data_IF_470212439057
#
_entry.id   IF_470212439057
#
_cell.length_a   1.000
_cell.length_b   1.000
_cell.length_c   1.000
_cell.angle_alpha   90.00
_cell.angle_beta   90.00
_cell.angle_gamma   90.00
#
_symmetry.space_group_name_H-M   'P 1'
#
loop_
_entity.id
_entity.type
_entity.pdbx_description
1 polymer ?
#
# COMPACT_ATOMS: atom_id res chain seq x y z
N UNK A 1 3.93 -6.55 -13.96
CA UNK A 1 3.96 -6.48 -13.33
C UNK A 1 5.16 -6.34 -12.30
N UNK A 2 5.69 -5.57 -11.98
CA UNK A 2 6.91 -5.78 -10.82
C UNK A 2 6.60 -5.25 -9.43
N UNK A 3 6.60 -6.29 -8.49
CA UNK A 3 5.74 -5.44 -7.05
C UNK A 3 7.15 -5.96 -6.67
N UNK A 4 7.81 -4.69 -5.69
CA UNK A 4 8.45 -5.22 -4.13
C UNK A 4 8.61 -4.96 -3.23
N UNK A 5 8.58 -5.91 -1.92
CA UNK A 5 8.11 -5.74 -0.64
C UNK A 5 9.26 -5.93 0.14
N UNK A 6 9.34 -4.82 1.39
CA UNK A 6 10.64 -4.91 2.07
C UNK A 6 10.44 -4.34 3.40
N UNK A 7 10.99 -5.08 4.27
CA UNK A 7 10.54 -4.89 5.95
C UNK A 7 12.06 -4.31 6.43
N UNK A 8 11.70 -2.61 6.04
CA UNK A 8 13.42 -1.94 5.83
C UNK A 8 13.79 -1.32 7.42
N UNK A 9 12.98 -1.49 8.30
CA UNK A 9 13.41 -1.14 9.76
C UNK A 9 13.63 0.25 10.04
N UNK A 10 13.50 1.23 9.45
CA UNK A 10 13.81 2.46 9.61
C UNK A 10 13.92 3.13 8.24
N UNK A 11 13.61 3.75 7.38
CA UNK A 11 13.66 4.36 5.72
C UNK A 11 14.37 5.77 6.16
N UNK A 12 15.76 5.74 7.27
CA UNK A 12 16.44 7.26 7.14
C UNK A 12 17.69 7.44 5.85
N UNK A 13 17.90 8.78 5.52
CA UNK A 13 18.23 9.34 4.36
C UNK A 13 19.70 8.85 4.12
N UNK A 14 20.18 7.57 4.68
CA UNK A 14 20.97 6.80 4.81
C UNK A 14 21.27 5.69 3.45
N UNK A 15 22.26 4.79 4.00
CA UNK A 15 22.26 3.57 3.26
C UNK A 15 21.31 2.52 2.61
N UNK A 16 20.24 2.61 3.81
CA UNK A 16 19.00 2.19 3.12
C UNK A 16 18.18 2.82 2.20
N UNK A 17 18.29 4.18 2.53
CA UNK A 17 17.45 4.55 0.99
C UNK A 17 18.23 4.59 -0.38
N UNK A 18 19.74 4.80 -0.33
CA UNK A 18 19.94 4.47 -1.37
C UNK A 18 19.96 3.03 -2.13
N UNK A 19 20.11 1.88 -1.48
CA UNK A 19 20.07 0.72 -1.47
C UNK A 19 18.54 0.61 -2.05
N UNK A 20 16.99 0.67 -1.80
CA UNK A 20 15.66 0.58 -1.97
C UNK A 20 15.94 1.41 -3.57
N UNK A 21 16.55 2.97 -3.54
CA UNK A 21 16.41 3.42 -4.77
C UNK A 21 17.30 2.76 -6.12
N UNK A 22 17.86 2.10 -5.62
CA UNK A 22 18.67 1.14 -6.92
C UNK A 22 17.86 0.18 -6.83
N UNK A 23 17.55 -0.78 -5.65
CA UNK A 23 17.06 -2.00 -6.20
C UNK A 23 15.29 -1.64 -7.29
N UNK A 24 14.78 -0.43 -6.78
CA UNK A 24 13.18 -0.29 -7.48
C UNK A 24 13.98 0.16 -8.97
N UNK A 25 15.32 0.86 -9.14
CA UNK A 25 15.99 1.24 -10.92
C UNK A 25 15.83 -0.19 -11.36
N UNK A 26 17.12 -1.31 -10.68
CA UNK A 26 16.99 -2.32 -11.07
C UNK A 26 16.60 -3.57 -11.57
N UNK A 27 15.43 -3.61 -10.98
CA UNK A 27 14.18 -4.24 -10.57
C UNK A 27 12.94 -3.62 -11.56
N UNK A 28 12.64 -1.90 -11.76
CA UNK A 28 11.99 -1.90 -12.88
C UNK A 28 10.25 -1.80 -11.99
N UNK A 29 10.45 -1.30 -10.56
CA UNK A 29 9.48 -1.55 -9.52
C UNK A 29 8.31 -0.39 -10.06
N UNK A 30 7.18 -1.39 -10.03
CA UNK A 30 5.78 -0.56 -10.84
C UNK A 30 5.03 -0.29 -9.67
N UNK A 31 5.32 -1.55 -8.23
CA UNK A 31 4.61 -0.48 -6.58
C UNK A 31 5.79 -1.16 -6.11
N UNK A 32 6.21 -0.25 -4.65
CA UNK A 32 6.82 -0.93 -4.23
C UNK A 32 6.54 -0.37 -2.49
N UNK A 33 6.39 -1.33 -2.01
CA UNK A 33 5.81 -1.96 -0.25
C UNK A 33 6.96 -1.98 0.66
N UNK A 34 6.73 -0.59 1.42
CA UNK A 34 7.82 -0.95 2.41
C UNK A 34 6.81 -0.75 3.71
N UNK A 35 7.76 -2.02 5.15
CA UNK A 35 7.35 -1.90 6.28
C UNK A 35 8.11 -1.69 7.40
N UNK A 36 8.08 -0.94 8.36
CA UNK A 36 8.53 -0.77 9.50
C UNK A 36 9.20 0.92 9.20
N UNK A 37 8.51 1.35 8.73
CA UNK A 37 9.44 2.75 7.78
C UNK A 37 9.73 3.34 8.85
N UNK A 38 9.53 3.56 10.25
CA UNK A 38 9.66 4.34 11.57
C UNK A 38 9.24 6.00 10.81
N UNK A 39 8.96 6.23 10.11
CA UNK A 39 8.65 7.40 9.95
C UNK A 39 6.90 8.17 9.36
N UNK A 40 6.66 9.34 10.63
CA UNK A 40 5.19 9.39 10.04
C UNK A 40 4.43 9.98 9.12
N UNK A 41 5.36 10.44 8.68
CA UNK A 41 5.23 11.43 7.88
C UNK A 41 5.84 10.69 5.99
N UNK A 42 4.93 11.30 4.72
CA UNK A 42 6.09 11.18 3.46
C UNK A 42 5.75 12.69 2.59
N UNK A 43 6.26 12.74 2.11
CA UNK A 43 6.34 13.97 1.04
C UNK A 43 5.87 13.47 -0.75
N UNK A 44 5.69 14.02 -1.60
CA UNK A 44 5.87 13.97 -2.64
C UNK A 44 6.94 13.64 -3.38
N UNK A 45 7.81 14.66 -2.87
CA UNK A 45 9.52 14.00 -3.37
C UNK A 45 9.99 12.96 -3.10
N UNK A 46 9.87 12.41 -1.73
CA UNK A 46 10.52 11.19 -1.18
C UNK A 46 10.12 9.94 -1.59
N UNK A 47 8.99 9.82 -2.07
CA UNK A 47 8.12 9.21 -2.77
C UNK A 47 8.60 8.97 -4.17
N UNK A 48 8.94 10.14 -4.80
CA UNK A 48 9.75 10.19 -6.46
C UNK A 48 10.57 9.63 -6.03
N UNK A 49 11.07 10.29 -5.44
CA UNK A 49 13.15 9.73 -5.46
C UNK A 49 13.22 8.19 -4.76
N UNK A 50 12.13 7.56 -3.95
CA UNK A 50 12.12 6.12 -3.35
C UNK A 50 11.72 5.71 -4.98
N UNK A 51 10.91 6.06 -6.09
CA UNK A 51 9.59 5.01 -6.86
C UNK A 51 10.75 5.23 -8.15
N UNK A 52 11.28 6.43 -8.55
CA UNK A 52 12.17 6.85 -9.30
C UNK A 52 11.14 7.03 -10.72
N UNK A 53 9.98 7.37 -10.51
CA UNK A 53 9.21 8.00 -11.51
C UNK A 53 8.51 9.10 -10.65
N UNK A 54 8.29 10.18 -12.38
CA UNK A 54 7.37 11.04 -12.29
C UNK A 54 6.01 11.56 -11.68
N UNK A 55 5.44 10.67 -12.57
CA UNK A 55 3.96 9.86 -12.00
C UNK A 55 3.35 9.29 -11.05
N UNK A 56 3.57 9.87 -9.75
CA UNK A 56 3.06 8.83 -8.54
C UNK A 56 1.91 8.54 -7.68
N UNK A 57 1.36 8.10 -7.18
CA UNK A 57 0.52 8.23 -6.25
C UNK A 57 1.20 7.23 -5.07
N UNK A 58 1.05 7.68 -4.23
CA UNK A 58 1.17 6.23 -2.78
C UNK A 58 0.16 6.56 -1.58
N UNK A 59 0.16 5.76 -0.44
CA UNK A 59 -0.79 5.55 0.55
C UNK A 59 0.22 5.27 1.81
N UNK A 60 0.11 5.54 2.70
CA UNK A 60 0.74 5.04 4.24
C UNK A 60 0.10 4.88 5.40
N UNK A 61 0.84 4.47 6.16
CA UNK A 61 0.30 4.47 7.87
C UNK A 61 1.49 4.99 7.98
N UNK A 62 1.54 5.99 8.83
CA UNK A 62 2.05 6.64 9.91
C UNK A 62 3.02 5.95 10.98
N UNK A 63 4.07 5.71 11.25
CA UNK A 63 4.33 5.22 12.63
C UNK A 63 4.11 5.97 13.98
N UNK A 64 3.73 5.21 15.10
CA UNK A 64 3.97 5.68 16.27
C UNK A 64 4.55 5.46 17.07
N UNK A 65 5.50 6.25 17.41
CA UNK A 65 7.14 6.61 18.23
C UNK A 65 7.60 5.76 17.33
N UNK A 66 8.52 4.60 17.57
CA UNK A 66 10.02 4.18 17.20
C UNK A 66 9.31 2.68 16.45
N UNK A 67 8.22 2.92 16.85
CA UNK A 67 7.53 1.71 16.03
C UNK A 67 6.62 1.30 15.00
N UNK A 68 6.46 0.47 13.93
CA UNK A 68 5.58 0.62 12.82
C UNK A 68 6.00 1.82 12.04
N UNK A 69 5.11 2.05 11.06
CA UNK A 69 4.96 2.96 9.85
C UNK A 69 4.98 1.85 8.86
N UNK A 70 4.25 2.20 7.36
CA UNK A 70 4.16 1.60 5.89
C UNK A 70 3.45 2.48 5.32
N UNK A 71 4.48 2.09 3.96
CA UNK A 71 4.18 2.89 2.90
C UNK A 71 4.01 2.41 1.78
N UNK A 72 3.19 2.44 0.22
CA UNK A 72 3.25 2.02 -0.81
C UNK A 72 3.47 3.14 -1.69
N UNK A 73 3.93 2.70 -2.83
CA UNK A 73 4.19 3.83 -3.62
C UNK A 73 4.55 2.91 -5.11
N UNK A 74 3.44 3.56 -6.05
CA UNK A 74 3.10 3.12 -7.14
C UNK A 74 3.11 4.31 -8.73
N UNK A 75 3.46 3.80 -9.55
CA UNK A 75 3.25 4.72 -10.65
C UNK A 75 2.39 4.11 -11.39
N UNK A 76 1.50 5.43 -11.45
CA UNK A 76 0.02 6.03 -11.89
C UNK A 76 -0.24 5.84 -13.06
N UNK A 77 0.74 5.65 -13.69
CA UNK A 77 0.47 4.98 -15.38
C UNK A 77 0.63 3.76 -15.11
N UNK A 78 0.88 3.09 -14.03
CA UNK A 78 0.94 1.41 -14.38
C UNK A 78 -0.22 0.84 -13.77
N UNK A 79 -0.52 1.76 -12.61
CA UNK A 79 -1.71 1.16 -11.58
C UNK A 79 -3.13 2.34 -11.47
N UNK A 80 -3.81 2.26 -12.30
CA UNK A 80 -4.92 2.86 -11.46
C UNK A 80 -5.56 2.15 -10.34
N UNK A 81 -5.75 2.77 -9.47
CA UNK A 81 -5.72 2.66 -7.81
C UNK A 81 -7.31 2.99 -7.51
N UNK A 82 -8.41 2.66 -7.18
CA UNK A 82 -9.73 2.87 -7.19
C UNK A 82 -9.83 2.88 -6.02
N UNK A 83 -9.58 2.00 -4.70
CA UNK A 83 -9.67 2.07 -2.88
C UNK A 83 -8.50 2.09 -2.92
N UNK A 84 -8.24 2.72 -1.16
CA UNK A 84 -6.94 2.93 -1.06
C UNK A 84 -7.43 2.37 0.85
N UNK A 85 -6.81 1.44 1.34
CA UNK A 85 -7.21 1.28 2.74
C UNK A 85 -6.12 1.64 3.91
N UNK A 86 -6.01 2.02 4.36
CA UNK A 86 -4.43 1.97 5.37
C UNK A 86 -4.77 2.03 7.01
N UNK A 87 -4.17 0.75 7.63
CA UNK A 87 -4.94 0.72 9.30
C UNK A 87 -3.67 -0.28 9.60
N UNK A 88 -3.65 -0.26 10.95
CA UNK A 88 -2.73 -0.90 11.76
C UNK A 88 -2.54 -2.12 11.43
N UNK A 89 -1.36 -2.34 10.72
CA UNK A 89 -0.39 -3.78 10.43
C UNK A 89 -0.99 -4.16 8.55
N UNK A 90 -1.80 -3.32 7.93
CA UNK A 90 -1.79 -3.05 6.76
C UNK A 90 -1.83 -1.75 5.59
N UNK A 91 -1.51 -1.86 4.42
CA UNK A 91 -2.20 -1.12 3.34
C UNK A 91 -2.88 -1.70 2.06
N UNK A 92 -3.96 -2.11 2.26
CA UNK A 92 -4.64 -2.18 1.12
C UNK A 92 -5.10 -1.85 -0.37
N UNK A 93 -4.34 -2.12 -1.43
CA UNK A 93 -4.50 -1.00 -2.60
C UNK A 93 -5.68 -2.17 -3.55
N UNK A 94 -6.35 -1.43 -3.93
CA UNK A 94 -7.14 -2.36 -5.22
C UNK A 94 -7.61 -1.47 -6.51
N UNK A 95 -7.34 -1.94 -7.31
CA UNK A 95 -7.01 -1.16 -8.93
C UNK A 95 -6.80 -2.35 -9.83
N UNK A 96 -6.97 -1.49 -11.05
CA UNK A 96 -6.42 -1.94 -12.38
C UNK A 96 -4.82 -2.04 -12.71
N UNK A 97 -4.49 -2.92 -13.04
CA UNK A 97 -3.29 -3.06 -13.44
C UNK A 97 -3.42 -2.93 -14.75
N UNK A 98 -2.74 -1.53 -15.95
CA UNK A 98 -2.93 -0.53 -16.79
C UNK A 98 -2.41 -1.64 -17.89
N UNK A 99 -1.74 -2.71 -18.03
CA UNK A 99 -0.74 -3.03 -18.91
C UNK A 99 -1.57 -4.60 -19.64
N UNK A 100 -2.14 -5.07 -18.33
CA UNK A 100 -2.98 -6.12 -18.73
C UNK A 100 -4.41 -5.72 -18.77
N UNK A 101 -4.68 -4.78 -18.11
CA UNK A 101 -6.46 -4.45 -17.94
C UNK A 101 -7.19 -5.26 -16.97
N UNK A 102 -6.00 -5.73 -15.81
CA UNK A 102 -6.32 -6.76 -14.71
C UNK A 102 -6.76 -6.11 -13.70
N UNK A 103 -7.91 -6.32 -12.84
CA UNK A 103 -8.14 -5.62 -11.34
C UNK A 103 -7.09 -7.02 -10.80
N UNK A 104 -7.04 -5.67 -9.75
CA UNK A 104 -5.77 -6.26 -8.77
C UNK A 104 -6.02 -5.89 -7.14
N UNK A 105 -5.85 -6.90 -6.25
CA UNK A 105 -5.76 -6.41 -4.86
C UNK A 105 -5.00 -6.76 -4.73
N UNK A 106 -3.81 -5.76 -3.92
CA UNK A 106 -2.59 -5.61 -2.93
C UNK A 106 -2.40 -5.42 -1.98
N UNK A 107 -1.87 -5.99 -1.48
CA UNK A 107 -2.16 -6.23 0.59
C UNK A 107 -0.90 -5.88 1.07
N UNK A 108 -0.27 -4.67 1.71
CA UNK A 108 1.03 -4.49 1.88
C UNK A 108 0.72 -5.09 4.06
N UNK A 109 1.23 -6.06 4.12
CA UNK A 109 0.64 -6.87 5.55
C UNK A 109 2.51 -6.76 5.97
N UNK A 110 2.15 -6.18 8.10
CA UNK A 110 2.89 -6.26 8.46
C UNK A 110 2.48 -6.71 9.91
N UNK A 111 2.17 -7.91 10.14
CA UNK A 111 1.30 -8.46 11.24
C UNK A 111 2.05 -8.37 12.87
N UNK A 112 1.42 -8.42 14.03
CA UNK A 112 1.77 -8.27 15.19
C UNK A 112 2.33 -9.55 15.40
N UNK A 113 3.56 -9.88 16.68
CA UNK A 113 3.61 -11.44 16.91
C UNK A 113 2.76 -12.04 17.60
N UNK A 114 1.98 -11.76 18.36
CA UNK A 114 0.67 -12.14 19.19
C UNK A 114 0.01 -13.00 18.54
N UNK A 115 -0.70 -13.81 19.05
CA UNK A 115 -1.23 -14.84 18.39
C UNK A 115 -3.23 -13.52 18.07
N UNK A 116 -3.59 -13.15 19.45
CA UNK A 116 -4.37 -11.69 19.20
C UNK A 116 -4.39 -11.05 17.97
N UNK A 117 -3.28 -10.52 18.18
CA UNK A 117 -3.55 -8.96 17.01
C UNK A 117 -3.28 -9.42 15.82
N UNK A 118 -2.54 -11.08 15.82
CA UNK A 118 -2.54 -11.97 14.37
C UNK A 118 -4.79 -11.94 14.12
N UNK A 119 -5.38 -12.38 14.64
CA UNK A 119 -6.44 -12.64 14.64
C UNK A 119 -7.43 -11.95 14.38
N UNK A 120 -6.51 -10.27 14.63
CA UNK A 120 -7.38 -9.03 14.75
C UNK A 120 -7.25 -8.50 13.23
N UNK A 121 -5.80 -8.93 12.80
CA UNK A 121 -5.39 -8.03 11.85
C UNK A 121 -6.27 -9.18 10.66
N UNK A 122 -6.31 -10.26 10.32
CA UNK A 122 -7.06 -11.12 9.52
C UNK A 122 -8.53 -11.24 9.51
N UNK A 123 -8.93 -10.97 10.70
CA UNK A 123 -10.50 -10.35 10.66
C UNK A 123 -10.38 -8.82 9.69
N UNK A 124 -10.29 -8.20 10.40
CA UNK A 124 -9.90 -6.80 9.71
C UNK A 124 -9.98 -6.57 8.18
N UNK A 125 -8.68 -7.38 7.69
CA UNK A 125 -8.83 -8.14 6.20
C UNK A 125 -9.74 -8.59 5.84
N UNK A 126 -10.69 -9.55 6.36
CA UNK A 126 -11.44 -10.48 5.94
C UNK A 126 -12.59 -9.95 5.53
N UNK A 127 -13.09 -9.28 6.99
CA UNK A 127 -14.80 -8.14 6.13
C UNK A 127 -13.98 -7.30 5.62
N UNK A 128 -12.93 -6.76 4.64
CA UNK A 128 -12.56 -5.89 3.65
C UNK A 128 -12.77 -6.52 2.33
N UNK A 129 -12.42 -7.68 2.37
CA UNK A 129 -12.51 -8.69 0.86
C UNK A 129 -14.41 -8.67 1.07
N UNK A 130 -14.76 -8.87 1.97
CA UNK A 130 -16.49 -9.50 1.83
C UNK A 130 -17.31 -8.00 1.33
N UNK A 131 -16.96 -7.06 2.22
CA UNK A 131 -17.24 -6.03 1.50
C UNK A 131 -16.56 -5.40 -0.11
N UNK A 132 -15.91 -6.00 -0.51
CA UNK A 132 -15.20 -5.65 -2.02
C UNK A 132 -16.50 -6.99 -2.43
N UNK A 133 -16.71 -7.65 -2.30
CA UNK A 133 -17.39 -9.06 -3.11
C UNK A 133 -18.66 -8.58 -3.00
N UNK A 134 -19.31 -7.82 -1.95
CA UNK A 134 -20.74 -7.85 -1.70
C UNK A 134 -20.96 -5.85 -1.55
N UNK A 135 -20.27 -5.23 -2.67
CA UNK A 135 -20.67 -3.77 -2.67
C UNK A 135 -22.08 -3.54 -2.19
N UNK A 136 -22.34 -2.71 -1.07
CA UNK A 136 -23.79 -2.23 -0.36
C UNK A 136 -25.03 -2.53 -1.31
N UNK A 137 -25.77 -3.08 -1.37
CA UNK A 137 -26.91 -3.08 -2.66
C UNK A 137 -27.45 -1.67 -1.95
N UNK A 138 -27.08 -1.11 -2.93
CA UNK A 138 -27.26 0.14 -3.21
C UNK A 138 -28.68 0.44 -2.72
N UNK A 139 -29.94 1.16 -2.24
CA UNK A 139 -31.30 1.69 -2.25
C UNK A 139 -31.68 2.20 -3.47
N UNK A 140 -31.75 1.23 -4.45
CA UNK A 140 -32.57 1.94 -5.50
C UNK A 140 -33.72 2.82 -5.01
N UNK A 141 -33.78 3.95 -4.98
CA UNK A 141 -35.21 5.06 -4.42
C UNK A 141 -35.71 4.68 -5.91
N UNK A 142 -37.27 4.40 -5.10
CA UNK A 142 -38.65 4.21 -5.96
C UNK A 142 -38.87 5.94 -6.09
N UNK A 143 -38.46 5.98 -7.37
CA UNK A 143 -38.81 7.17 -8.36
C UNK A 143 -39.84 6.97 -9.15
N UNK A 144 -41.19 6.25 -8.68
CA UNK A 144 -42.11 6.21 -9.18
C UNK A 144 -43.22 7.39 -9.52
N UNK A 145 -42.88 8.08 -10.18
CA UNK A 145 -44.21 8.89 -10.99
C UNK A 145 -44.86 8.06 -11.40
#
# INVERSE_FOLDING_TARGET
MNILSYNIRGLGRGIKWASIRNLVGKLKVDLLCLQETKRDSFDKAACQALSRHPDIAWEWHPAVNTAAGMLCVWNSKNIQVDIRISEKGFIMLEGVWLADMQRVVVTNIYAPCDIEGKRQLWQSLSRRKIDAILPPQGNWIEDSK
#
